data_IF_350253047149
#
_entry.id   IF_350253047149
#
_cell.length_a   1.000
_cell.length_b   1.000
_cell.length_c   1.000
_cell.angle_alpha   90.00
_cell.angle_beta   90.00
_cell.angle_gamma   90.00
#
_symmetry.space_group_name_H-M   'P 1'
#
loop_
_entity.id
_entity.type
_entity.pdbx_description
1 polymer ?
#
# COMPACT_ATOMS: atom_id res chain seq x y z
N UNK A 1 -13.95 -3.58 8.88
CA UNK A 1 -13.00 -4.36 8.64
C UNK A 1 -11.80 -3.21 8.37
N UNK A 2 -10.85 -3.42 8.71
CA UNK A 2 -9.68 -2.56 8.97
C UNK A 2 -8.78 -2.75 7.31
N UNK A 3 -9.12 -2.01 6.16
CA UNK A 3 -8.36 -1.97 5.02
C UNK A 3 -7.28 -0.48 4.83
N UNK A 4 -6.31 -1.54 4.88
CA UNK A 4 -5.08 -0.63 4.47
C UNK A 4 -4.38 -0.61 3.50
N UNK A 5 -4.32 0.41 2.53
CA UNK A 5 -3.45 0.86 1.52
C UNK A 5 -2.51 1.00 1.28
N UNK A 6 -1.69 0.59 1.13
CA UNK A 6 -0.28 0.65 1.38
C UNK A 6 0.75 0.86 -0.29
N UNK A 7 1.61 1.63 -0.57
CA UNK A 7 2.48 1.92 -1.58
C UNK A 7 3.91 2.27 -1.05
N UNK A 8 4.95 1.50 -1.50
CA UNK A 8 6.64 1.17 -1.33
C UNK A 8 7.40 1.52 -2.44
N UNK A 9 8.33 2.50 -1.61
CA UNK A 9 9.44 2.87 -2.42
C UNK A 9 10.66 1.97 -2.58
N UNK A 10 11.49 1.80 -2.97
CA UNK A 10 12.46 1.02 -2.70
C UNK A 10 14.25 1.01 -4.10
N UNK A 11 15.28 0.54 -3.78
CA UNK A 11 16.55 0.42 -4.65
C UNK A 11 16.55 -0.65 -5.37
N UNK A 12 15.17 -1.75 -4.88
CA UNK A 12 15.29 -2.80 -5.98
C UNK A 12 13.91 -3.58 -6.09
N UNK A 13 14.28 -4.82 -6.67
CA UNK A 13 12.50 -5.38 -7.04
C UNK A 13 12.52 -6.28 -5.39
N UNK A 14 13.31 -6.29 -5.06
CA UNK A 14 13.17 -7.43 -3.72
C UNK A 14 13.98 -6.79 -2.49
N UNK A 15 13.63 -7.22 -1.25
CA UNK A 15 14.62 -7.11 -0.01
C UNK A 15 16.28 -7.88 -0.40
N UNK A 16 15.77 -8.87 -1.28
CA UNK A 16 17.40 -9.90 -1.74
C UNK A 16 18.45 -8.95 -2.70
N UNK A 17 17.75 -7.53 -3.32
CA UNK A 17 18.13 -7.03 -4.25
C UNK A 17 18.48 -5.42 -4.30
N UNK A 18 17.72 -5.37 -3.12
CA UNK A 18 17.32 -3.66 -2.75
C UNK A 18 17.19 -3.64 -1.39
N UNK A 19 16.76 -2.04 -0.92
CA UNK A 19 16.53 -1.75 0.20
C UNK A 19 14.71 -1.46 -0.08
N UNK A 20 14.25 -1.08 1.09
CA UNK A 20 13.03 -0.13 1.43
C UNK A 20 13.57 1.14 2.17
N UNK A 21 13.49 1.66 1.11
CA UNK A 21 13.79 3.48 1.31
C UNK A 21 12.49 4.26 2.25
N UNK A 22 11.20 4.11 1.33
CA UNK A 22 10.12 4.78 2.45
C UNK A 22 8.92 3.90 1.92
N UNK A 23 7.14 4.08 2.56
CA UNK A 23 6.50 3.70 2.16
C UNK A 23 4.79 4.72 2.79
N UNK A 24 3.87 4.37 1.94
CA UNK A 24 2.82 5.41 2.57
C UNK A 24 2.14 4.29 3.10
N UNK A 25 0.95 4.60 4.30
CA UNK A 25 -0.15 3.91 4.14
C UNK A 25 -1.29 4.53 4.35
N UNK A 26 -2.61 4.54 4.18
CA UNK A 26 -3.66 5.00 4.45
C UNK A 26 -4.88 4.42 5.28
N UNK A 27 -5.55 4.78 6.21
CA UNK A 27 -6.97 3.86 6.47
C UNK A 27 -7.87 4.16 5.54
N UNK A 28 -8.52 2.93 4.94
CA UNK A 28 -9.53 3.26 4.27
C UNK A 28 -10.99 4.00 4.43
N UNK A 29 -11.06 3.61 5.85
CA UNK A 29 -12.24 4.52 6.29
C UNK A 29 -12.31 5.77 6.86
N UNK A 30 -10.77 6.31 7.64
CA UNK A 30 -10.41 7.16 8.12
C UNK A 30 -9.85 8.50 7.38
N UNK A 31 -9.11 8.07 6.41
CA UNK A 31 -8.50 8.33 5.11
C UNK A 31 -7.01 8.95 5.93
N UNK A 32 -6.76 8.50 7.18
CA UNK A 32 -5.68 9.19 7.98
C UNK A 32 -4.28 8.19 7.94
N UNK A 33 -3.26 8.92 7.28
CA UNK A 33 -2.18 8.50 6.87
C UNK A 33 -1.03 8.44 7.76
N UNK A 34 0.01 7.05 7.18
CA UNK A 34 1.47 6.70 7.84
C UNK A 34 2.26 6.86 6.61
N UNK A 35 3.41 7.48 7.06
CA UNK A 35 4.63 8.09 5.91
C UNK A 35 5.55 7.32 7.13
N UNK A 36 6.44 6.33 6.62
CA UNK A 36 7.39 5.05 6.61
C UNK A 36 8.81 6.07 6.23
N UNK A 37 9.70 6.47 6.80
CA UNK A 37 10.86 6.95 5.89
C UNK A 37 12.08 6.27 6.39
N UNK A 38 12.86 4.94 5.75
CA UNK A 38 14.15 4.42 6.33
C UNK A 38 15.53 5.23 5.66
N UNK A 39 15.53 5.84 4.55
CA UNK A 39 15.97 6.75 3.94
C UNK A 39 15.74 7.69 2.87
N UNK A 40 16.65 8.91 3.38
CA UNK A 40 16.68 9.89 2.51
C UNK A 40 16.70 9.39 1.07
N UNK A 41 15.51 9.43 -0.07
CA UNK A 41 15.40 9.18 -1.39
C UNK A 41 14.94 9.71 -1.90
N UNK A 42 15.12 9.53 -3.43
CA UNK A 42 14.33 10.21 -4.62
C UNK A 42 14.22 9.26 -5.91
N UNK A 43 13.02 9.76 -6.57
CA UNK A 43 12.77 8.46 -7.85
C UNK A 43 14.06 8.02 -8.70
N UNK A 44 14.90 7.39 -8.85
CA UNK A 44 15.87 6.87 -10.03
C UNK A 44 15.25 7.04 -11.54
N UNK A 45 16.29 8.58 -11.82
CA UNK A 45 15.75 8.99 -12.99
C UNK A 45 16.99 7.49 -14.03
N UNK A 46 17.66 6.80 -14.02
CA UNK A 46 17.78 5.78 -14.67
C UNK A 46 17.05 4.51 -14.86
N UNK A 47 16.41 4.56 -13.89
CA UNK A 47 15.49 3.23 -13.05
C UNK A 47 13.88 3.90 -12.73
N UNK A 48 12.94 4.39 -13.53
CA UNK A 48 11.78 4.81 -12.97
C UNK A 48 11.13 3.93 -11.64
N UNK A 49 11.40 2.88 -11.92
CA UNK A 49 10.24 2.12 -11.20
C UNK A 49 11.22 1.45 -9.62
N UNK A 50 12.19 2.63 -9.26
CA UNK A 50 12.94 2.05 -8.36
C UNK A 50 13.44 3.76 -7.67
N UNK A 51 13.89 3.77 -6.65
CA UNK A 51 14.62 4.48 -5.84
C UNK A 51 15.85 4.88 -5.92
N UNK A 52 16.47 5.72 -5.74
CA UNK A 52 18.19 6.21 -5.31
C UNK A 52 18.23 6.70 -4.33
N UNK A 53 19.34 6.23 -3.08
CA UNK A 53 19.11 6.59 -1.92
C UNK A 53 19.86 8.00 -2.15
N UNK A 54 19.78 8.92 -1.22
CA UNK A 54 20.17 10.43 -1.45
C UNK A 54 21.18 11.11 0.09
N UNK A 55 20.90 10.31 0.80
CA UNK A 55 21.12 11.42 2.56
C UNK A 55 21.04 9.70 3.67
N UNK A 56 20.33 10.42 4.65
CA UNK A 56 20.62 9.81 6.10
C UNK A 56 19.76 8.10 6.11
N UNK A 57 20.22 7.75 6.74
CA UNK A 57 19.64 6.10 7.29
C UNK A 57 18.74 6.73 8.26
N UNK A 58 17.49 6.04 8.75
CA UNK A 58 16.63 5.65 9.81
C UNK A 58 16.44 4.71 10.77
N UNK A 59 16.26 4.32 11.94
CA UNK A 59 16.17 3.36 12.34
C UNK A 59 15.02 2.89 12.16
N UNK A 60 15.43 1.35 11.39
CA UNK A 60 13.95 0.38 11.07
C UNK A 60 13.13 0.14 12.06
N UNK A 61 13.75 -0.18 13.28
CA UNK A 61 12.86 -0.90 14.43
C UNK A 61 12.24 0.54 14.78
N UNK A 62 12.26 1.48 14.93
CA UNK A 62 11.71 2.68 15.17
C UNK A 62 10.66 3.25 13.75
N UNK A 63 11.05 2.72 13.01
CA UNK A 63 9.56 3.54 12.27
C UNK A 63 9.01 2.28 12.00
N UNK A 64 9.23 0.79 12.20
CA UNK A 64 8.20 -0.21 12.00
C UNK A 64 7.11 -0.37 13.89
N UNK A 65 7.91 0.06 14.62
CA UNK A 65 7.49 0.13 15.99
C UNK A 65 5.86 1.28 15.99
N UNK A 66 6.59 2.27 15.09
CA UNK A 66 5.44 3.37 14.99
C UNK A 66 4.17 2.91 14.19
N UNK A 67 4.82 2.32 12.69
CA UNK A 67 3.29 1.69 12.26
C UNK A 67 2.76 0.57 12.59
N UNK A 68 3.57 -0.20 13.36
CA UNK A 68 2.47 -1.17 14.43
C UNK A 68 1.48 -0.32 15.16
N UNK A 69 2.21 0.61 15.97
CA UNK A 69 0.99 1.48 17.14
C UNK A 69 0.56 1.93 15.76
N UNK A 70 0.24 2.61 15.06
CA UNK A 70 -0.61 3.46 14.15
C UNK A 70 -1.64 1.91 13.26
N UNK A 71 -1.39 0.82 12.74
CA UNK A 71 -2.24 -0.42 12.65
C UNK A 71 -3.24 -0.77 13.82
N UNK A 72 -2.26 -0.52 15.07
CA UNK A 72 -3.98 -1.20 16.34
C UNK A 72 -4.26 -0.34 16.52
N UNK A 73 -4.04 1.30 16.14
CA UNK A 73 -5.04 2.54 16.54
C UNK A 73 -6.46 1.88 15.35
N UNK A 74 -6.12 1.52 14.16
CA UNK A 74 -6.75 1.95 13.05
C UNK A 74 -7.99 0.09 12.97
N UNK A 75 -6.94 -0.69 13.56
CA UNK A 75 -8.02 -1.74 13.49
C UNK A 75 -8.97 -2.38 14.12
N UNK A 76 -9.45 -1.47 14.80
CA UNK A 76 -10.06 -1.84 16.33
C UNK A 76 -10.43 -3.28 16.82
N UNK A 77 -8.80 -3.22 16.79
CA UNK A 77 -9.05 -4.93 17.47
C UNK A 77 -8.96 -6.12 16.32
N UNK A 78 -8.98 -6.04 15.10
CA UNK A 78 -9.03 -7.23 14.65
C UNK A 78 -7.89 -6.92 13.37
N UNK A 79 -7.20 -7.95 13.19
CA UNK A 79 -6.26 -8.00 12.10
C UNK A 79 -6.53 -6.84 10.89
N UNK A 80 -5.65 -6.05 10.46
CA UNK A 80 -5.63 -5.40 9.59
C UNK A 80 -5.63 -5.93 8.03
N UNK A 81 -5.62 -5.47 6.98
CA UNK A 81 -6.01 -5.97 5.94
C UNK A 81 -4.98 -5.40 4.32
N UNK A 82 -3.88 -5.67 4.12
CA UNK A 82 -2.96 -5.26 3.19
C UNK A 82 -3.95 -5.12 2.32
N UNK A 83 -3.73 -3.41 1.54
CA UNK A 83 -4.25 -3.86 0.03
C UNK A 83 -3.34 -2.63 -0.75
N UNK A 84 -2.92 -3.03 -1.94
CA UNK A 84 -2.22 -2.61 -2.78
C UNK A 84 -2.65 -2.52 -3.98
N UNK A 85 -1.77 -1.43 -5.08
CA UNK A 85 -1.77 -1.81 -6.56
C UNK A 85 -0.79 -3.46 -7.13
N UNK A 86 0.37 -3.34 -6.14
CA UNK A 86 1.02 -4.49 -6.59
C UNK A 86 1.60 -5.25 -5.30
N UNK A 87 0.72 -6.12 -4.59
CA UNK A 87 1.06 -6.60 -3.65
C UNK A 87 2.39 -7.31 -3.36
N UNK A 88 2.85 -8.07 -5.03
CA UNK A 88 3.54 -9.13 -4.95
C UNK A 88 5.17 -8.12 -5.22
N UNK A 89 4.99 -6.93 -4.71
CA UNK A 89 6.21 -6.05 -4.71
C UNK A 89 5.88 -5.19 -3.37
N UNK A 90 4.65 -4.75 -2.85
CA UNK A 90 4.17 -4.03 -1.73
C UNK A 90 4.37 -4.34 -0.57
N UNK A 91 4.13 -5.67 -0.42
CA UNK A 91 3.89 -6.48 0.51
C UNK A 91 4.99 -7.52 1.30
N UNK A 92 5.90 -7.56 0.01
CA UNK A 92 7.18 -8.60 0.26
C UNK A 92 7.83 -7.75 1.14
N UNK A 93 8.12 -6.14 0.68
CA UNK A 93 9.02 -5.02 1.21
C UNK A 93 8.58 -5.19 2.93
N UNK A 94 6.73 -5.01 3.31
CA UNK A 94 6.61 -4.47 4.51
C UNK A 94 6.48 -5.95 5.26
N UNK A 95 6.31 -7.04 4.65
CA UNK A 95 6.52 -8.48 5.22
C UNK A 95 8.01 -8.25 6.01
N UNK A 96 8.88 -8.18 4.81
CA UNK A 96 10.16 -8.26 5.42
C UNK A 96 10.75 -7.33 6.24
N UNK A 97 10.30 -6.11 6.29
CA UNK A 97 10.05 -5.19 7.20
C UNK A 97 9.86 -5.35 8.60
N UNK A 98 9.25 -5.68 8.75
CA UNK A 98 8.17 -6.65 10.33
C UNK A 98 8.74 -7.86 10.70
N UNK A 99 9.41 -8.11 9.41
CA UNK A 99 9.91 -10.15 10.41
C UNK A 99 11.49 -9.50 10.78
N UNK A 100 12.23 -8.81 9.82
CA UNK A 100 13.51 -8.57 10.52
C UNK A 100 13.43 -7.67 11.86
N UNK A 101 12.36 -6.36 12.31
CA UNK A 101 12.38 -5.56 12.82
C UNK A 101 11.56 -5.91 14.41
N UNK A 102 10.22 -6.60 14.38
CA UNK A 102 9.42 -7.16 15.32
C UNK A 102 9.12 -8.32 15.44
N UNK A 103 9.66 -9.30 14.44
CA UNK A 103 9.71 -11.04 14.30
C UNK A 103 8.32 -11.36 13.77
N UNK A 104 7.62 -10.29 13.40
CA UNK A 104 6.05 -10.50 13.19
C UNK A 104 5.49 -9.63 12.78
N UNK A 105 4.02 -10.07 11.75
CA UNK A 105 3.67 -9.42 10.46
C UNK A 105 1.89 -8.86 10.86
N UNK A 106 1.82 -7.79 11.59
CA UNK A 106 0.45 -7.97 12.10
C UNK A 106 -0.68 -7.90 10.65
N UNK A 107 -0.04 -7.41 9.61
CA UNK A 107 -0.84 -8.37 8.41
C UNK A 107 -1.32 -9.82 7.92
N UNK A 108 -0.29 -10.33 8.48
CA UNK A 108 -0.20 -11.64 8.53
C UNK A 108 0.51 -12.22 6.87
N UNK A 109 -0.60 -13.49 6.05
CA UNK A 109 0.55 -13.68 4.94
C UNK A 109 0.15 -13.66 3.97
N UNK A 110 -1.28 -12.51 3.55
CA UNK A 110 -1.65 -11.99 2.16
C UNK A 110 -2.09 -10.71 2.11
N UNK A 111 -2.04 -9.86 1.03
CA UNK A 111 -2.30 -8.69 0.42
C UNK A 111 -3.61 -8.86 -0.50
N UNK A 112 -4.16 -7.72 -0.81
CA UNK A 112 -5.16 -7.87 -1.81
C UNK A 112 -4.72 -6.75 -2.82
N UNK A 113 -5.24 -7.30 -4.17
CA UNK A 113 -4.71 -6.27 -5.41
C UNK A 113 -6.09 -6.21 -5.49
N UNK A 114 -6.12 -4.64 -5.73
CA UNK A 114 -6.72 -3.83 -6.34
C UNK A 114 -7.78 -4.39 -7.82
N UNK A 115 -6.07 -4.83 -8.99
CA UNK A 115 -6.23 -5.41 -10.44
C UNK A 115 -7.36 -5.95 -10.17
N UNK A 116 -6.89 -6.98 -9.00
CA UNK A 116 -7.82 -8.19 -9.42
C UNK A 116 -8.97 -8.17 -9.27
N UNK A 117 -9.72 -7.44 -7.45
CA UNK A 117 -11.03 -6.89 -7.69
C UNK A 117 -11.61 -6.40 -8.82
N UNK A 118 -10.63 -5.51 -9.70
CA UNK A 118 -11.62 -5.02 -10.75
C UNK A 118 -11.77 -5.96 -11.87
N UNK A 119 -10.92 -7.02 -12.09
CA UNK A 119 -10.70 -8.19 -12.96
C UNK A 119 -12.25 -8.64 -12.91
N UNK A 120 -11.95 -9.18 -11.75
CA UNK A 120 -13.16 -10.16 -11.28
C UNK A 120 -14.92 -9.48 -11.25
N UNK A 121 -14.76 -8.23 -11.28
CA UNK A 121 -16.01 -7.46 -11.32
C UNK A 121 -16.48 -7.11 -12.30
N UNK A 122 -15.60 -7.08 -13.91
CA UNK A 122 -15.19 -7.71 -14.79
C UNK A 122 -15.68 -8.83 -15.54
N UNK A 123 -14.89 -9.97 -15.08
CA UNK A 123 -15.47 -10.96 -15.63
C UNK A 123 -14.03 -11.61 -16.81
N UNK A 124 -13.13 -10.59 -16.70
CA UNK A 124 -11.98 -10.13 -17.37
C UNK A 124 -10.99 -10.27 -16.72
N UNK A 125 -9.95 -11.46 -16.61
CA UNK A 125 -8.83 -11.33 -15.78
C UNK A 125 -7.52 -10.08 -16.68
N UNK A 126 -7.76 -10.15 -17.80
CA UNK A 126 -6.48 -8.94 -18.50
C UNK A 126 -6.98 -7.64 -18.33
N UNK A 127 -7.93 -7.15 -17.20
CA UNK A 127 -9.00 -6.01 -17.25
C UNK A 127 -8.01 -5.14 -15.60
N UNK A 128 -7.06 -5.29 -15.50
CA UNK A 128 -5.92 -4.93 -14.68
C UNK A 128 -5.49 -3.22 -14.32
N UNK A 129 -5.57 -2.66 -15.34
CA UNK A 129 -5.42 -0.60 -15.36
C UNK A 129 -6.25 -0.14 -15.21
N UNK A 130 -7.19 0.39 -16.08
CA UNK A 130 -8.06 0.57 -16.44
C UNK A 130 -8.87 1.47 -15.01
N UNK A 131 -8.67 0.72 -13.57
CA UNK A 131 -9.36 1.37 -12.83
C UNK A 131 -8.82 2.69 -12.28
N UNK A 132 -7.42 2.50 -12.49
CA UNK A 132 -6.31 3.85 -12.36
C UNK A 132 -6.78 4.92 -12.44
N UNK A 133 -7.23 5.37 -13.38
CA UNK A 133 -8.23 6.32 -13.91
C UNK A 133 -9.05 7.02 -12.77
N UNK A 134 -9.43 6.28 -12.11
CA UNK A 134 -10.60 6.53 -11.03
C UNK A 134 -9.58 7.42 -9.59
N UNK A 135 -8.77 7.30 -9.88
CA UNK A 135 -7.82 8.06 -8.51
C UNK A 135 -7.98 9.78 -9.08
N UNK A 136 -7.78 10.40 -8.17
CA UNK A 136 -7.67 11.40 -8.27
C UNK A 136 -6.31 12.50 -7.76
N UNK A 137 -5.24 12.02 -6.82
CA UNK A 137 -4.43 11.90 -6.17
C UNK A 137 -3.47 11.28 -7.37
N UNK A 138 -2.99 12.11 -8.23
CA UNK A 138 -1.72 11.54 -8.72
C UNK A 138 -1.02 11.02 -8.48
N UNK A 139 -0.43 9.76 -9.10
CA UNK A 139 0.96 9.13 -9.26
C UNK A 139 2.08 10.03 -9.36
N UNK A 140 2.82 10.29 -7.96
CA UNK A 140 4.14 10.89 -8.70
C UNK A 140 5.46 10.46 -7.74
N UNK A 141 5.29 8.99 -7.15
CA UNK A 141 6.47 8.18 -6.49
C UNK A 141 6.56 8.99 -4.93
N UNK A 142 5.75 9.91 -4.87
CA UNK A 142 5.22 9.81 -3.27
C UNK A 142 4.61 8.82 -2.63
N UNK A 143 5.15 7.44 -1.80
CA UNK A 143 4.11 6.51 -1.14
C UNK A 143 2.56 6.93 -0.67
N UNK A 144 2.74 8.05 0.12
CA UNK A 144 1.45 8.51 0.57
C UNK A 144 0.46 9.01 -0.56
N UNK A 145 0.93 9.73 -1.40
CA UNK A 145 -0.41 9.85 -2.69
C UNK A 145 -0.09 8.94 -3.02
N UNK A 146 0.51 8.02 -3.45
CA UNK A 146 -0.39 6.62 -4.27
C UNK A 146 -1.15 5.59 -3.62
N UNK A 147 -0.47 6.12 -2.41
CA UNK A 147 -1.34 5.14 -1.32
C UNK A 147 -2.98 5.84 -1.12
N UNK A 148 -3.03 7.03 -1.15
CA UNK A 148 -4.19 8.02 -1.48
C UNK A 148 -5.32 7.27 -2.82
N UNK A 149 -3.82 7.60 -3.35
CA UNK A 149 -4.91 7.86 -5.24
C UNK A 149 -5.43 6.34 -5.34
N UNK A 150 -4.92 5.11 -4.79
CA UNK A 150 -5.76 3.71 -4.68
C UNK A 150 -6.73 3.72 -3.93
N UNK A 151 -6.60 3.90 -2.65
CA UNK A 151 -8.07 4.45 -1.75
C UNK A 151 -9.14 5.52 -2.42
N UNK A 152 -8.78 6.42 -3.35
CA UNK A 152 -9.90 7.10 -3.61
C UNK A 152 -10.24 6.17 -5.32
N UNK A 153 -9.89 5.71 -5.72
CA UNK A 153 -10.14 4.40 -6.91
C UNK A 153 -10.83 3.09 -6.45
N UNK A 154 -10.32 3.24 -5.42
CA UNK A 154 -11.34 1.92 -4.60
C UNK A 154 -12.65 1.99 -4.42
N UNK A 155 -12.45 3.51 -3.53
CA UNK A 155 -14.04 3.92 -2.97
C UNK A 155 -15.23 4.07 -3.98
N UNK A 156 -14.43 4.82 -5.53
CA UNK A 156 -15.56 4.96 -6.69
C UNK A 156 -15.61 3.56 -6.93
N UNK A 157 -14.96 3.05 -6.94
CA UNK A 157 -15.08 1.69 -7.22
C UNK A 157 -16.97 0.87 -6.40
N UNK A 158 -16.18 0.87 -5.33
CA UNK A 158 -17.18 0.30 -4.50
C UNK A 158 -18.95 1.14 -4.72
N UNK A 159 -18.85 2.40 -5.06
CA UNK A 159 -19.76 3.50 -4.58
C UNK A 159 -20.77 3.09 -6.26
N UNK A 160 -19.38 2.93 -7.34
CA UNK A 160 -20.07 2.56 -8.92
C UNK A 160 -20.89 0.90 -8.90
N UNK A 161 -20.64 0.03 -7.62
CA UNK A 161 -21.36 -1.21 -7.64
C UNK A 161 -22.44 -1.39 -6.90
N UNK A 162 -22.36 -0.38 -5.97
CA UNK A 162 -23.59 0.07 -5.46
C UNK A 162 -24.69 0.43 -5.72
N UNK A 163 -24.40 1.69 -6.50
CA UNK A 163 -25.40 2.33 -7.70
C UNK A 163 -25.93 1.18 -8.42
N UNK A 164 -25.06 0.76 -8.76
CA UNK A 164 -25.74 -0.70 -9.94
C UNK A 164 -26.54 -2.03 -9.29
N UNK A 165 -26.41 -1.88 -8.04
CA UNK A 165 -26.69 -3.18 -7.24
C UNK A 165 -28.14 -2.98 -6.38
N UNK A 166 -28.15 -1.67 -5.73
CA UNK A 166 -29.10 -1.15 -5.32
C UNK A 166 -28.94 -1.22 -4.13
N UNK A 167 -27.64 -1.31 -3.19
CA UNK A 167 -27.21 -1.86 -1.57
C UNK A 167 -26.17 -2.27 -1.32
N UNK A 168 -25.77 -2.19 -0.36
CA UNK A 168 -24.78 -1.80 0.47
C UNK A 168 -23.45 -3.13 0.18
N UNK A 169 -22.38 -2.89 -0.04
CA UNK A 169 -21.30 -4.11 -0.17
C UNK A 169 -20.30 -3.87 0.71
N UNK A 170 -20.54 -4.99 1.77
CA UNK A 170 -19.54 -5.38 2.78
C UNK A 170 -18.04 -5.46 2.94
N UNK A 171 -17.58 -4.56 3.07
CA UNK A 171 -15.57 -4.56 3.30
C UNK A 171 -15.50 -3.91 4.83
#
# INVERSE_FOLDING_TARGET
MGLVFVDCEATGRSPASGVLTEFGAVNFSTRETFHGVLWDSEPDPAHPATSRITGAQYDAVDVFTRFDAWLARHSEGRQPVFVSDNPAYDFQWINYGFDVTLGRNPFGHSGRRIADFYAGLHRDFRRTQEWKRLRRTPHDHNPVNDAMGNVEAFAALLDAIRDAKGGPIGV
#
